data_IF_955218084822
#
_entry.id   IF_955218084822
#
_cell.length_a   1.000
_cell.length_b   1.000
_cell.length_c   1.000
_cell.angle_alpha   90.00
_cell.angle_beta   90.00
_cell.angle_gamma   90.00
#
_symmetry.space_group_name_H-M   'P 1'
#
loop_
_entity.id
_entity.type
_entity.pdbx_description
1 polymer ?
#
# COMPACT_ATOMS: atom_id res chain seq x y z
N UNK A 1 -4.20 -0.39 21.51
CA UNK A 1 -4.83 -1.06 19.69
C UNK A 1 -4.54 0.74 19.19
N UNK A 2 -3.95 0.42 18.24
CA UNK A 2 -3.88 1.49 17.17
C UNK A 2 -5.33 2.04 16.29
N UNK A 3 -5.42 2.95 16.68
CA UNK A 3 -6.97 3.94 16.37
C UNK A 3 -6.47 4.15 14.46
N UNK A 4 -6.91 3.48 14.12
CA UNK A 4 -7.06 4.04 12.49
C UNK A 4 -8.40 4.76 12.18
N UNK A 5 -8.09 6.35 11.66
CA UNK A 5 -9.72 6.34 11.02
C UNK A 5 -9.41 7.19 9.40
N UNK A 6 -10.18 6.80 8.52
CA UNK A 6 -10.53 7.17 6.98
C UNK A 6 -11.36 7.83 6.94
N UNK A 7 -10.84 8.73 5.49
CA UNK A 7 -12.67 9.28 5.34
C UNK A 7 -12.35 8.65 3.85
N UNK A 8 -13.18 8.96 2.98
CA UNK A 8 -13.75 9.23 1.38
C UNK A 8 -14.89 10.06 0.60
N UNK A 9 -14.26 10.75 0.39
CA UNK A 9 -15.09 11.52 -0.56
C UNK A 9 -15.38 11.26 -1.92
N UNK A 10 -16.72 10.71 -2.23
CA UNK A 10 -16.70 9.93 -3.65
C UNK A 10 -17.32 10.76 -4.86
N UNK A 11 -17.32 12.18 -4.79
CA UNK A 11 -17.28 13.13 -5.51
C UNK A 11 -15.97 13.21 -5.99
N UNK A 12 -15.19 13.39 -5.22
CA UNK A 12 -13.92 13.70 -5.77
C UNK A 12 -12.86 13.15 -5.71
N UNK A 13 -13.11 12.16 -5.87
CA UNK A 13 -12.24 10.62 -5.40
C UNK A 13 -11.18 11.06 -4.01
N UNK A 14 -11.27 11.81 -3.37
CA UNK A 14 -10.44 12.01 -2.21
C UNK A 14 -10.66 11.04 -1.05
N UNK A 15 -9.30 10.19 -0.73
CA UNK A 15 -9.26 9.82 0.57
C UNK A 15 -8.14 10.37 1.45
N UNK A 16 -8.38 9.84 2.78
CA UNK A 16 -7.52 10.15 3.65
C UNK A 16 -7.54 9.48 4.54
N UNK A 17 -6.59 9.05 5.27
CA UNK A 17 -5.92 8.02 6.48
C UNK A 17 -5.28 8.50 7.48
N UNK A 18 -5.60 8.66 8.46
CA UNK A 18 -5.25 9.12 9.95
C UNK A 18 -4.84 8.42 10.74
N UNK A 19 -3.92 8.25 11.11
CA UNK A 19 -3.41 7.17 12.24
C UNK A 19 -2.33 8.17 12.89
N UNK A 20 -2.31 7.28 14.54
CA UNK A 20 -1.87 8.34 15.85
C UNK A 20 -0.20 8.74 16.02
N UNK A 21 0.22 7.66 14.95
CA UNK A 21 1.62 7.69 14.75
C UNK A 21 2.33 7.16 13.63
N UNK A 22 3.41 8.09 13.31
CA UNK A 22 4.14 7.68 12.17
C UNK A 22 4.33 6.19 11.81
N UNK A 23 4.17 5.18 11.30
CA UNK A 23 5.17 3.69 11.36
C UNK A 23 5.88 3.68 10.02
N UNK A 24 6.28 2.32 9.99
CA UNK A 24 7.20 1.84 8.81
C UNK A 24 6.84 0.38 8.91
N UNK A 25 6.49 -0.32 7.51
CA UNK A 25 6.50 -1.69 7.42
C UNK A 25 7.64 -2.11 6.85
N UNK A 26 8.03 -3.35 6.39
CA UNK A 26 9.29 -3.71 6.00
C UNK A 26 8.29 -4.65 5.27
N UNK A 27 8.24 -4.90 3.69
CA UNK A 27 7.94 -5.77 2.59
C UNK A 27 8.63 -6.87 2.30
N UNK A 28 8.88 -7.61 3.16
CA UNK A 28 10.17 -8.82 3.31
C UNK A 28 10.34 -9.31 1.43
N UNK A 29 9.25 -9.62 1.37
CA UNK A 29 9.06 -10.39 -0.79
C UNK A 29 9.70 -9.14 -1.37
N UNK A 30 9.64 -8.18 -1.32
CA UNK A 30 10.59 -7.05 -2.35
C UNK A 30 10.93 -6.57 -1.60
N UNK A 31 12.01 -6.89 -0.65
CA UNK A 31 12.78 -6.08 -0.06
C UNK A 31 13.17 -4.52 0.02
N UNK A 32 11.76 -3.87 0.48
CA UNK A 32 11.60 -2.44 0.60
C UNK A 32 10.79 -2.46 1.88
N UNK A 33 11.23 -0.76 2.37
CA UNK A 33 10.70 -0.35 3.99
C UNK A 33 9.87 0.62 3.25
N UNK A 34 8.96 1.00 3.45
CA UNK A 34 7.71 1.61 3.38
C UNK A 34 7.77 2.35 4.16
N UNK A 35 7.41 4.10 4.61
CA UNK A 35 6.98 4.89 5.82
C UNK A 35 6.20 5.31 5.50
N UNK A 36 4.89 5.73 6.51
CA UNK A 36 3.82 6.08 6.47
C UNK A 36 3.51 6.91 7.68
N UNK A 37 3.45 8.27 7.69
CA UNK A 37 3.27 9.58 7.94
C UNK A 37 1.65 9.25 9.08
N UNK A 38 1.70 9.91 9.73
CA UNK A 38 0.36 10.31 10.44
C UNK A 38 -0.88 10.35 9.56
N UNK A 39 -0.44 11.28 8.53
CA UNK A 39 -1.78 11.73 7.55
C UNK A 39 -1.38 11.39 6.03
N UNK A 40 -2.04 10.51 5.64
CA UNK A 40 -2.53 10.41 4.18
C UNK A 40 -3.10 10.61 3.41
N UNK A 41 -2.82 11.14 2.33
CA UNK A 41 -4.19 11.84 1.27
C UNK A 41 -3.67 11.17 0.01
N UNK A 42 -4.51 10.81 -0.72
CA UNK A 42 -4.71 10.68 -2.45
C UNK A 42 -6.12 10.72 -3.13
N UNK A 43 -6.15 10.83 -4.58
CA UNK A 43 -6.81 11.31 -5.38
C UNK A 43 -7.21 9.32 -5.56
N UNK A 44 -8.25 8.92 -5.69
CA UNK A 44 -8.59 6.61 -6.15
C UNK A 44 -9.48 7.70 -7.36
N UNK A 45 -8.80 6.62 -8.07
CA UNK A 45 -9.59 6.26 -9.38
C UNK A 45 -9.58 4.75 -9.87
N UNK A 46 -10.50 4.28 -10.64
CA UNK A 46 -10.32 3.23 -11.04
C UNK A 46 -8.81 2.36 -10.90
N UNK A 47 -8.13 1.36 -10.82
CA UNK A 47 -6.88 1.10 -11.13
C UNK A 47 -6.28 2.10 -10.20
N UNK A 48 -6.04 3.29 -10.16
CA UNK A 48 -4.98 4.41 -9.93
C UNK A 48 -5.28 5.20 -8.66
N UNK A 49 -4.53 5.22 -8.08
CA UNK A 49 -3.92 6.31 -7.03
C UNK A 49 -3.02 7.12 -7.06
N UNK A 50 -3.69 8.57 -7.14
CA UNK A 50 -2.33 9.39 -7.68
C UNK A 50 -2.35 10.68 -6.47
N UNK A 51 -1.30 11.14 -6.33
CA UNK A 51 -0.82 12.58 -5.88
C UNK A 51 -1.21 12.05 -4.09
N UNK A 52 -0.35 10.94 -3.94
CA UNK A 52 -0.20 10.10 -2.95
C UNK A 52 0.77 10.89 -2.22
N UNK A 53 -0.24 11.51 -0.91
CA UNK A 53 0.93 12.57 0.35
C UNK A 53 1.16 11.25 1.39
N UNK A 54 2.36 11.32 2.40
CA UNK A 54 2.34 10.79 4.01
C UNK A 54 3.22 9.27 3.43
N UNK A 55 3.31 8.82 2.31
CA UNK A 55 4.15 7.67 1.75
C UNK A 55 5.19 7.52 1.24
N UNK A 56 6.54 6.90 1.89
CA UNK A 56 7.48 6.89 1.30
C UNK A 56 8.05 5.93 1.38
N UNK A 57 8.85 5.07 0.19
CA UNK A 57 10.13 4.22 -0.02
C UNK A 57 11.36 4.24 0.28
N UNK A 58 12.08 3.16 0.80
CA UNK A 58 13.13 3.12 1.62
C UNK A 58 13.97 3.44 -0.01
N UNK A 59 15.02 4.14 -0.39
CA UNK A 59 15.49 3.43 -1.88
C UNK A 59 16.88 3.77 -1.45
N UNK A 60 17.85 2.43 -0.86
CA UNK A 60 19.13 2.95 -0.59
C UNK A 60 19.01 3.70 0.65
N UNK A 61 19.72 4.20 1.16
CA UNK A 61 19.74 5.25 2.25
C UNK A 61 18.61 6.59 2.29
N UNK A 62 17.83 7.12 0.89
CA UNK A 62 17.34 7.70 1.08
C UNK A 62 15.74 7.58 1.20
N UNK A 63 15.04 8.48 1.76
CA UNK A 63 13.38 8.51 1.73
C UNK A 63 12.54 8.98 0.71
N UNK A 64 11.82 7.99 -0.10
CA UNK A 64 11.91 9.01 -1.39
C UNK A 64 10.25 8.63 -1.81
N UNK A 65 9.29 9.96 -1.51
CA UNK A 65 7.91 10.24 -1.70
C UNK A 65 7.22 9.33 -2.65
N UNK A 66 6.43 8.50 -2.71
CA UNK A 66 5.80 7.75 -3.51
C UNK A 66 4.50 8.79 -4.16
N UNK A 67 4.50 8.96 -5.81
CA UNK A 67 3.30 10.12 -5.71
C UNK A 67 1.96 9.44 -6.88
N UNK A 68 2.37 8.15 -7.13
CA UNK A 68 1.56 7.73 -7.84
C UNK A 68 1.11 6.30 -7.60
N UNK A 69 0.54 5.09 -7.30
CA UNK A 69 0.35 4.01 -7.79
C UNK A 69 -0.68 3.44 -8.85
N UNK A 70 -0.55 2.11 -9.77
CA UNK A 70 -1.55 1.90 -10.63
C UNK A 70 -1.12 0.36 -11.10
N UNK A 71 -2.64 -0.10 -11.76
CA UNK A 71 -2.46 -1.30 -12.33
C UNK A 71 -2.72 -0.88 -13.78
N UNK A 72 -1.59 -1.21 -14.72
CA UNK A 72 -2.07 -0.89 -15.99
C UNK A 72 -2.64 -2.31 -16.64
N UNK A 73 -2.81 -2.99 -16.35
CA UNK A 73 -2.74 -4.53 -16.45
C UNK A 73 -3.48 -5.58 -15.16
N UNK A 74 -4.97 -5.57 -15.33
CA UNK A 74 -5.10 -6.08 -14.06
C UNK A 74 -4.66 -7.94 -14.50
N UNK A 75 -4.70 -8.51 -15.30
CA UNK A 75 -4.24 -9.77 -15.69
C UNK A 75 -2.67 -9.66 -15.47
N UNK A 76 -2.15 -9.07 -15.15
CA UNK A 76 -0.45 -9.41 -15.19
C UNK A 76 0.04 -9.33 -14.03
N UNK A 77 -0.85 -8.83 -12.67
CA UNK A 77 -0.70 -9.61 -11.23
C UNK A 77 0.61 -8.76 -10.62
N UNK A 78 0.50 -7.49 -11.47
CA UNK A 78 1.71 -5.99 -11.13
C UNK A 78 1.15 -4.47 -10.95
N UNK A 79 1.86 -3.86 -9.95
CA UNK A 79 1.91 -2.40 -9.34
C UNK A 79 2.52 -1.80 -9.91
N UNK A 80 2.47 -0.58 -10.47
CA UNK A 80 3.45 0.38 -10.74
C UNK A 80 3.44 1.39 -9.91
N UNK A 81 4.53 1.92 -9.57
CA UNK A 81 4.62 2.91 -8.37
C UNK A 81 5.79 4.08 -9.47
N UNK A 82 4.70 4.97 -8.85
CA UNK A 82 6.00 6.17 -9.20
C UNK A 82 6.65 6.99 -8.22
N UNK A 83 7.71 7.69 -8.27
CA UNK A 83 7.76 8.94 -7.39
C UNK A 83 7.94 10.33 -7.58
N UNK A 84 7.84 11.52 -7.15
CA UNK A 84 8.02 12.79 -7.24
C UNK A 84 8.99 13.55 -8.39
N UNK A 85 10.39 12.25 -8.54
CA UNK A 85 10.90 12.87 -9.37
C UNK A 85 11.03 11.87 -10.93
N UNK A 86 9.68 11.27 -11.16
CA UNK A 86 9.40 11.03 -12.29
C UNK A 86 9.96 9.16 -12.56
N UNK A 87 10.91 8.98 -11.44
CA UNK A 87 11.36 7.21 -11.34
C UNK A 87 9.95 6.41 -11.11
N UNK A 88 10.16 5.03 -11.77
CA UNK A 88 9.16 4.17 -11.74
C UNK A 88 9.53 3.08 -11.02
N UNK A 89 9.15 2.09 -10.11
CA UNK A 89 8.76 0.59 -10.37
C UNK A 89 7.48 -0.04 -10.45
N UNK A 90 7.63 -1.09 -11.08
CA UNK A 90 6.56 -2.39 -11.16
C UNK A 90 7.38 -3.24 -10.40
N UNK A 91 6.01 -3.37 -9.20
CA UNK A 91 6.43 -4.95 -8.13
C UNK A 91 5.37 -5.94 -8.33
N UNK A 92 5.58 -7.36 -8.28
CA UNK A 92 4.39 -7.94 -8.54
C UNK A 92 3.25 -7.72 -6.42
N UNK A 93 1.93 -7.81 -7.21
CA UNK A 93 0.81 -7.97 -6.13
C UNK A 93 1.59 -8.63 -4.51
N UNK A 94 2.04 -9.91 -5.04
CA UNK A 94 2.15 -10.91 -4.28
C UNK A 94 3.00 -10.67 -3.01
N UNK A 95 4.28 -9.31 -3.48
CA UNK A 95 4.85 -8.67 -2.28
C UNK A 95 3.93 -8.07 -1.35
N UNK A 96 3.45 -7.96 -1.69
CA UNK A 96 2.47 -7.01 -0.59
C UNK A 96 0.89 -7.67 0.39
N UNK A 97 1.20 -8.59 -0.01
CA UNK A 97 0.00 -9.68 0.58
C UNK A 97 0.64 -9.73 1.98
N UNK A 98 0.16 -10.17 3.09
CA UNK A 98 0.41 -10.26 4.52
C UNK A 98 0.89 -11.24 4.79
N UNK A 99 1.71 -11.79 5.29
CA UNK A 99 2.29 -13.26 5.75
C UNK A 99 1.07 -14.11 6.40
N UNK A 100 0.35 -13.27 7.47
CA UNK A 100 -0.83 -13.71 8.03
C UNK A 100 -1.96 -14.22 7.36
N UNK A 101 -2.39 -14.00 6.38
CA UNK A 101 -3.79 -14.30 5.45
C UNK A 101 -3.72 -16.26 4.58
N UNK A 102 -2.30 -16.65 5.14
CA UNK A 102 -1.84 -18.33 5.30
C UNK A 102 -2.82 -19.07 6.34
N UNK A 103 -1.88 -18.83 7.89
CA UNK A 103 -3.01 -19.11 8.85
C UNK A 103 -4.39 -19.37 9.09
N UNK A 104 -4.56 -17.94 9.11
CA UNK A 104 -6.41 -17.88 8.93
C UNK A 104 -7.09 -18.84 8.25
N UNK A 105 -6.71 -18.83 7.09
CA UNK A 105 -7.62 -20.12 6.06
C UNK A 105 -7.09 -21.43 6.07
N UNK A 106 -5.75 -22.15 6.98
CA UNK A 106 -5.50 -23.22 7.06
C UNK A 106 -6.31 -23.31 8.65
N UNK A 107 -6.50 -22.31 9.23
CA UNK A 107 -7.32 -22.88 10.10
C UNK A 107 -9.11 -23.33 10.03
N UNK A 108 -9.69 -22.11 9.15
CA UNK A 108 -10.76 -22.41 9.09
C UNK A 108 -11.08 -24.11 8.15
N UNK A 109 -9.80 -24.37 6.94
CA UNK A 109 -9.97 -25.50 6.33
C UNK A 109 -9.93 -27.04 7.28
N UNK A 110 -9.44 -26.76 8.40
CA UNK A 110 -9.19 -27.81 9.45
C UNK A 110 -10.64 -28.03 10.67
N UNK A 111 -11.20 -27.00 10.74
CA UNK A 111 -12.39 -26.88 11.82
C UNK A 111 -13.45 -27.71 10.76
N UNK A 112 -13.63 -27.22 9.27
CA UNK A 112 -15.02 -27.74 8.44
C UNK A 112 -14.94 -28.81 8.14
N UNK A 113 -13.54 -30.21 8.60
CA UNK A 113 -13.54 -31.30 8.12
C UNK A 113 -13.85 -32.39 9.43
N UNK A 114 -14.37 -32.09 10.66
CA UNK A 114 -14.65 -33.21 11.87
C UNK A 114 -16.10 -33.17 11.81
#
# INVERSE_FOLDING_TARGET
MTSLSFGYNRQAGFVWILQKEKTEHRFKKIGNTVSFDTEITTFAEHHKMRKITGIKSKEFLIWVPISDMYISDPASGKINFKTYTGLGRTLPVSGFLLEDGLEEDKKKKKEGKK
#
